data_IF_041211588833
#
_entry.id   IF_041211588833
#
_cell.length_a   1.000
_cell.length_b   1.000
_cell.length_c   1.000
_cell.angle_alpha   90.00
_cell.angle_beta   90.00
_cell.angle_gamma   90.00
#
_symmetry.space_group_name_H-M   'P 1'
#
loop_
_entity.id
_entity.type
_entity.pdbx_description
1 polymer ?
#
# COMPACT_ATOMS: atom_id res chain seq x y z
N UNK A 1 -12.75 -14.28 4.77
CA UNK A 1 -12.25 -13.15 3.32
C UNK A 1 -12.14 -11.75 3.52
N UNK A 2 -10.88 -11.38 3.42
CA UNK A 2 -10.95 -9.73 3.90
C UNK A 2 -11.40 -9.21 2.29
N UNK A 3 -12.42 -8.90 2.17
CA UNK A 3 -13.10 -7.81 1.15
C UNK A 3 -12.39 -6.64 1.76
N UNK A 4 -11.33 -5.75 1.04
CA UNK A 4 -10.93 -4.84 1.35
C UNK A 4 -11.75 -3.41 0.70
N UNK A 5 -12.97 -3.06 1.09
CA UNK A 5 -14.25 -2.23 0.64
C UNK A 5 -13.20 -0.94 1.13
N UNK A 6 -13.59 0.42 -0.29
CA UNK A 6 -13.06 1.81 0.20
C UNK A 6 -14.74 2.42 0.32
N UNK A 7 -15.17 2.88 1.17
CA UNK A 7 -15.75 3.62 1.09
C UNK A 7 -15.84 5.08 1.49
N UNK A 8 -14.22 5.63 0.80
CA UNK A 8 -13.99 6.59 0.92
C UNK A 8 -13.56 7.54 -0.63
N UNK A 9 -14.61 9.32 -0.80
CA UNK A 9 -13.97 9.74 -1.40
C UNK A 9 -12.88 10.01 -1.83
N UNK A 10 -12.28 10.23 -0.85
CA UNK A 10 -10.22 10.58 -1.20
C UNK A 10 -10.42 9.45 -2.24
N UNK A 11 -10.45 8.93 -2.28
CA UNK A 11 -9.50 7.56 -3.09
C UNK A 11 -10.41 7.47 -4.54
N UNK A 12 -11.34 7.89 -4.87
CA UNK A 12 -12.40 8.31 -6.09
C UNK A 12 -13.03 6.92 -5.89
N UNK A 13 -13.86 6.56 -5.23
CA UNK A 13 -14.33 5.54 -5.58
C UNK A 13 -16.13 5.50 -5.50
N UNK A 14 -16.70 5.09 -6.60
CA UNK A 14 -16.37 3.68 -7.44
C UNK A 14 -15.71 4.37 -8.65
N UNK A 15 -15.10 3.59 -8.69
CA UNK A 15 -13.88 3.47 -9.71
C UNK A 15 -15.00 3.02 -11.34
N UNK A 16 -14.64 3.20 -12.14
CA UNK A 16 -15.46 3.01 -13.69
C UNK A 16 -14.87 1.80 -13.90
N UNK A 17 -15.91 0.65 -14.11
CA UNK A 17 -15.84 -1.01 -14.92
C UNK A 17 -14.42 -0.41 -16.17
N UNK A 18 -14.06 -1.29 -15.99
CA UNK A 18 -12.27 -1.55 -17.37
C UNK A 18 -12.81 -3.15 -17.46
N UNK A 19 -12.72 -3.31 -18.51
CA UNK A 19 -12.97 -4.57 -19.45
C UNK A 19 -11.20 -5.27 -19.52
N UNK A 20 -10.28 -4.25 -19.50
CA UNK A 20 -9.04 -5.18 -19.41
C UNK A 20 -8.05 -3.87 -18.31
N UNK A 21 -7.36 -4.51 -17.83
CA UNK A 21 -6.19 -3.59 -17.38
C UNK A 21 -5.06 -2.99 -18.26
N UNK A 22 -5.08 -1.59 -17.90
CA UNK A 22 -4.31 -0.85 -18.97
C UNK A 22 -3.66 -0.13 -18.43
N UNK A 23 -2.28 0.28 -18.44
CA UNK A 23 -1.09 0.66 -18.12
C UNK A 23 -1.78 2.74 -18.35
N UNK A 24 -2.01 3.55 -17.10
CA UNK A 24 -2.02 5.02 -16.90
C UNK A 24 -0.75 5.84 -17.55
N UNK A 25 -0.60 6.44 -18.26
CA UNK A 25 0.26 7.39 -18.80
C UNK A 25 0.74 7.93 -17.91
N UNK A 26 1.72 7.79 -16.96
CA UNK A 26 1.68 8.76 -15.84
C UNK A 26 0.78 8.88 -14.66
N UNK A 27 -0.18 7.67 -14.35
CA UNK A 27 -1.07 7.55 -13.19
C UNK A 27 -0.83 6.24 -12.95
N UNK A 28 -1.36 5.73 -11.99
CA UNK A 28 -1.87 4.13 -11.23
C UNK A 28 -2.52 3.41 -12.99
N UNK A 29 -2.29 2.41 -12.60
CA UNK A 29 -2.99 1.30 -13.95
C UNK A 29 -4.40 1.74 -13.40
N UNK A 30 -5.44 1.15 -14.56
CA UNK A 30 -6.23 1.03 -14.40
C UNK A 30 -6.96 -0.70 -14.41
N UNK A 31 -6.77 -0.81 -13.35
CA UNK A 31 -7.35 -1.97 -13.22
C UNK A 31 -9.02 -2.99 -14.14
N UNK A 32 -8.62 -3.93 -14.60
CA UNK A 32 -10.05 -4.53 -14.92
C UNK A 32 -11.11 -4.72 -13.44
N UNK A 33 -12.15 -4.18 -14.19
CA UNK A 33 -13.22 -4.59 -13.24
C UNK A 33 -14.65 -5.00 -13.68
N UNK A 34 -14.84 -6.08 -13.75
CA UNK A 34 -15.79 -6.74 -14.92
C UNK A 34 -17.35 -5.98 -13.90
N UNK A 35 -18.39 -5.78 -15.17
CA UNK A 35 -19.75 -5.29 -14.72
C UNK A 35 -20.19 -6.54 -14.92
N UNK A 36 -20.18 -7.80 -14.08
CA UNK A 36 -20.87 -9.27 -14.01
C UNK A 36 -22.44 -9.50 -13.41
N UNK A 37 -22.67 -7.88 -12.52
CA UNK A 37 -24.07 -8.35 -11.81
C UNK A 37 -23.88 -8.98 -10.59
N UNK A 38 -22.67 -8.98 -10.56
CA UNK A 38 -22.24 -9.77 -9.34
C UNK A 38 -22.30 -8.19 -8.00
N UNK A 39 -22.86 -8.82 -6.60
CA UNK A 39 -22.71 -7.83 -5.49
C UNK A 39 -22.83 -8.81 -4.43
N UNK A 40 -21.66 -7.92 -3.30
CA UNK A 40 -21.65 -8.61 -2.09
C UNK A 40 -22.41 -7.74 -0.78
N UNK A 41 -22.93 -8.23 0.14
CA UNK A 41 -23.63 -7.05 1.23
C UNK A 41 -22.03 -7.03 2.05
N UNK A 42 -21.68 -6.08 2.36
CA UNK A 42 -20.84 -5.61 3.14
C UNK A 42 -21.44 -4.48 4.22
N UNK A 43 -21.38 -4.85 5.39
CA UNK A 43 -22.03 -3.97 6.37
C UNK A 43 -22.81 -2.98 6.18
N UNK A 44 -23.96 -4.12 5.65
CA UNK A 44 -25.45 -3.69 5.40
C UNK A 44 -25.83 -3.26 4.13
N UNK A 45 -24.57 -2.84 3.32
CA UNK A 45 -24.67 -2.28 2.17
C UNK A 45 -24.19 -3.34 0.76
N UNK A 46 -25.28 -3.36 -0.02
CA UNK A 46 -24.91 -3.73 -1.15
C UNK A 46 -23.42 -3.45 -1.89
N UNK A 47 -22.59 -3.88 -2.18
CA UNK A 47 -21.73 -3.47 -3.29
C UNK A 47 -21.63 -4.37 -4.38
N UNK A 48 -21.35 -3.98 -6.00
CA UNK A 48 -20.57 -3.94 -6.92
C UNK A 48 -18.91 -4.11 -7.15
N UNK A 49 -18.86 -4.68 -7.92
CA UNK A 49 -17.50 -4.89 -8.61
C UNK A 49 -16.49 -3.23 -8.55
N UNK A 50 -17.33 -2.33 -9.18
CA UNK A 50 -16.49 -0.74 -8.50
C UNK A 50 -15.91 -0.02 -7.43
N UNK A 51 -16.63 -1.54 -5.91
CA UNK A 51 -16.51 -0.53 -4.94
C UNK A 51 -15.44 -1.82 -4.53
N UNK A 52 -14.96 -2.04 -4.93
CA UNK A 52 -13.66 -3.34 -4.11
C UNK A 52 -12.42 -3.33 -5.26
N UNK A 53 -11.33 -3.05 -3.71
CA UNK A 53 -10.08 -2.86 -4.23
C UNK A 53 -9.40 -4.44 -5.09
N UNK A 54 -8.81 -4.35 -6.38
CA UNK A 54 -8.58 -5.70 -6.96
C UNK A 54 -7.83 -6.49 -6.35
N UNK A 55 -7.99 -7.57 -6.12
CA UNK A 55 -6.94 -8.64 -5.25
C UNK A 55 -6.50 -9.72 -6.50
N UNK A 56 -5.26 -10.32 -5.33
CA UNK A 56 -4.55 -11.81 -6.55
C UNK A 56 -5.52 -13.18 -5.57
N UNK A 57 -6.30 -13.45 -6.10
CA UNK A 57 -7.02 -14.66 -5.23
C UNK A 57 -6.00 -15.64 -4.36
N UNK A 58 -4.88 -15.60 -5.45
CA UNK A 58 -3.64 -17.13 -4.71
C UNK A 58 -3.29 -16.57 -3.83
N UNK A 59 -2.28 -15.11 -4.00
CA UNK A 59 -1.63 -14.81 -2.92
C UNK A 59 -2.43 -14.34 -1.81
N UNK A 60 -3.95 -13.94 -1.80
CA UNK A 60 -4.79 -13.79 -0.73
C UNK A 60 -4.83 -15.44 0.03
N UNK A 61 -5.23 -16.10 -0.72
CA UNK A 61 -5.31 -17.55 -0.17
C UNK A 61 -3.69 -18.50 0.54
N UNK A 62 -2.94 -17.86 0.13
CA UNK A 62 -1.82 -18.16 0.75
C UNK A 62 -1.76 -17.14 1.76
N UNK A 63 -1.57 -16.52 1.96
CA UNK A 63 -1.16 -15.54 2.97
C UNK A 63 -1.88 -14.71 3.74
N UNK A 64 -3.24 -14.87 3.40
CA UNK A 64 -4.42 -14.59 4.72
C UNK A 64 -4.63 -13.03 4.64
N UNK A 65 -3.82 -12.54 3.85
CA UNK A 65 -4.05 -10.72 3.82
C UNK A 65 -4.17 -10.09 1.97
N UNK A 66 -4.29 -9.07 2.13
CA UNK A 66 -4.56 -8.46 0.70
C UNK A 66 -3.41 -7.25 0.40
N UNK A 67 -2.19 -7.95 -0.30
CA UNK A 67 -1.43 -7.07 -0.96
C UNK A 67 -1.42 -6.15 -1.72
N UNK A 68 -0.94 -5.03 -2.37
CA UNK A 68 -1.11 -4.05 -3.11
C UNK A 68 -0.13 -4.42 -4.06
N UNK A 69 -0.13 -5.16 -5.28
CA UNK A 69 1.22 -5.60 -6.26
C UNK A 69 1.12 -5.03 -7.51
N UNK A 70 2.91 -4.17 -7.43
CA UNK A 70 2.55 -3.43 -8.85
C UNK A 70 3.38 -4.33 -9.73
N UNK A 71 2.94 -4.44 -10.77
CA UNK A 71 4.16 -4.93 -11.82
C UNK A 71 4.60 -3.49 -12.58
N UNK A 72 6.00 -3.82 -12.49
CA UNK A 72 6.64 -2.16 -13.19
C UNK A 72 7.59 -2.62 -14.41
N UNK A 73 7.98 -2.60 -15.56
CA UNK A 73 9.07 -2.37 -16.93
C UNK A 73 9.63 -1.16 -16.69
N UNK A 74 10.26 -0.42 -15.92
CA UNK A 74 10.71 0.96 -15.69
C UNK A 74 11.36 0.98 -14.91
N UNK A 75 12.73 2.13 -15.37
CA UNK A 75 13.55 2.09 -14.61
C UNK A 75 13.03 2.98 -13.41
N UNK A 76 11.97 3.97 -13.91
CA UNK A 76 11.13 4.78 -13.24
C UNK A 76 11.38 4.36 -11.10
N UNK A 77 11.11 2.84 -11.58
CA UNK A 77 10.73 1.82 -10.56
C UNK A 77 11.88 1.62 -9.81
N UNK A 78 12.85 1.30 -10.64
CA UNK A 78 14.41 0.96 -9.55
C UNK A 78 14.47 2.06 -8.71
N UNK A 79 14.35 3.54 -9.28
CA UNK A 79 14.49 4.66 -8.44
C UNK A 79 13.37 4.51 -7.53
N UNK A 80 12.17 4.00 -7.18
CA UNK A 80 11.09 3.79 -6.79
C UNK A 80 11.72 2.60 -5.11
N UNK A 81 11.73 1.98 -6.16
CA UNK A 81 12.19 0.52 -5.46
C UNK A 81 13.45 0.46 -4.79
N UNK A 82 14.67 1.73 -5.17
CA UNK A 82 15.63 2.37 -4.46
C UNK A 82 15.45 2.73 -3.28
N UNK A 83 14.32 3.89 -3.48
CA UNK A 83 13.70 4.84 -2.04
C UNK A 83 13.13 4.01 -1.19
N UNK A 84 12.71 2.89 -0.98
CA UNK A 84 11.74 2.54 -0.53
C UNK A 84 12.63 1.27 0.55
N UNK A 85 13.82 0.83 -0.27
CA UNK A 85 14.55 -0.26 0.56
C UNK A 85 15.43 0.74 1.46
N UNK A 86 15.86 1.80 0.86
CA UNK A 86 16.72 2.62 1.95
C UNK A 86 16.48 3.91 2.13
N UNK A 87 14.93 3.65 2.79
CA UNK A 87 13.97 4.85 3.26
C UNK A 87 14.74 4.32 4.88
N UNK A 88 15.15 5.04 4.81
CA UNK A 88 16.10 4.88 6.33
C UNK A 88 14.40 4.60 7.18
N UNK A 89 14.56 3.66 7.95
CA UNK A 89 13.99 3.03 8.98
C UNK A 89 14.52 4.49 10.10
N UNK A 90 13.45 4.97 10.83
CA UNK A 90 13.63 6.35 11.46
C UNK A 90 14.32 5.96 13.27
N UNK A 91 15.32 5.37 13.04
CA UNK A 91 15.52 4.42 13.99
C UNK A 91 16.54 5.17 15.31
N UNK A 92 15.53 6.01 15.53
CA UNK A 92 15.89 6.90 16.67
C UNK A 92 17.04 5.72 17.90
N UNK A 93 18.50 5.86 17.32
CA UNK A 93 19.13 4.76 18.17
C UNK A 93 19.15 5.97 19.45
N UNK A 94 18.78 5.84 20.80
CA UNK A 94 18.87 5.78 22.28
C UNK A 94 20.20 4.70 22.47
N UNK A 95 21.01 5.50 23.60
CA UNK A 95 22.03 5.08 24.14
C UNK A 95 21.34 5.73 25.55
N UNK A 96 21.44 4.29 26.56
CA UNK A 96 20.46 4.58 27.61
C UNK A 96 22.11 4.30 28.29
N UNK A 97 22.76 5.52 29.36
CA UNK A 97 23.38 5.24 29.66
C UNK A 97 23.64 5.77 31.47
N UNK A 98 23.79 4.62 32.18
CA UNK A 98 23.44 4.63 33.30
C UNK A 98 24.43 5.62 34.04
N UNK A 99 23.54 6.54 34.61
CA UNK A 99 24.37 7.64 35.43
C UNK A 99 24.79 6.80 37.06
N UNK A 100 26.28 6.67 36.72
CA UNK A 100 26.88 6.75 37.43
C UNK A 100 27.93 7.60 37.74
N UNK A 101 27.43 8.84 38.83
CA UNK A 101 27.59 9.80 38.66
C UNK A 101 29.38 10.31 39.21
N UNK A 102 30.29 10.78 38.61
CA UNK A 102 31.04 12.09 38.56
C UNK A 102 31.54 12.20 37.26
N UNK A 103 31.74 13.49 37.17
CA UNK A 103 32.55 14.53 36.97
C UNK A 103 32.71 14.65 35.14
N UNK A 104 32.97 15.84 34.96
CA UNK A 104 33.22 17.16 33.49
C UNK A 104 34.34 16.25 32.48
N UNK A 105 34.08 16.07 31.12
CA UNK A 105 35.07 16.59 30.08
C UNK A 105 34.22 17.29 29.16
N UNK A 106 34.28 18.00 28.45
CA UNK A 106 34.05 18.68 27.22
C UNK A 106 34.42 17.49 26.15
N UNK A 107 33.46 17.26 24.45
CA UNK A 107 33.47 18.93 23.40
C UNK A 107 32.96 17.80 22.31
N UNK A 108 32.30 18.61 21.67
CA UNK A 108 32.19 18.80 20.37
C UNK A 108 31.22 18.22 19.40
N UNK A 109 30.34 18.65 19.33
CA UNK A 109 29.34 18.93 17.72
C UNK A 109 29.98 18.55 16.63
N UNK A 110 28.69 17.24 16.58
CA UNK A 110 28.89 16.47 14.88
C UNK A 110 27.48 16.20 14.59
#
# INVERSE_FOLDING_TARGET
>A
MCVCVIQSVKNRYPKEFAYYTVHGKGSYPIYRRKNDGCSATVRGKSLDSPWVVPYNPTLLLEFNFHFNIKIFCDIRVVKYLYKYVHKEDNRVAFRITQDTGSETVNDRKL
#
